data_IF_563945634175
#
_entry.id   IF_563945634175
#
_cell.length_a   1.000
_cell.length_b   1.000
_cell.length_c   1.000
_cell.angle_alpha   90.00
_cell.angle_beta   90.00
_cell.angle_gamma   90.00
#
_symmetry.space_group_name_H-M   'P 1'
#
loop_
_entity.id
_entity.type
_entity.pdbx_description
1 polymer ?
#
# COMPACT_ATOMS: atom_id res chain seq x y z
N UNK A 1 -23.13 -38.87 26.30
CA UNK A 1 -24.36 -38.67 26.88
C UNK A 1 -24.23 -37.08 27.83
N UNK A 2 -25.16 -36.65 27.55
CA UNK A 2 -25.81 -35.37 28.17
C UNK A 2 -24.93 -34.34 28.78
N UNK A 3 -25.08 -33.01 28.28
CA UNK A 3 -24.80 -31.51 28.64
C UNK A 3 -24.89 -31.12 29.70
N UNK A 4 -24.87 -30.34 30.47
CA UNK A 4 -25.35 -29.13 31.19
C UNK A 4 -24.14 -28.21 31.38
N UNK A 5 -24.33 -26.92 30.84
CA UNK A 5 -24.25 -25.78 31.19
C UNK A 5 -24.52 -24.93 32.10
N UNK A 6 -23.72 -24.19 33.09
CA UNK A 6 -23.70 -23.45 34.22
C UNK A 6 -23.31 -22.22 34.85
N UNK A 7 -24.17 -21.04 33.72
CA UNK A 7 -23.32 -19.84 34.12
C UNK A 7 -23.09 -19.02 35.41
N UNK A 8 -21.94 -18.85 35.65
CA UNK A 8 -22.20 -18.06 37.31
C UNK A 8 -21.61 -16.38 37.16
N UNK A 9 -22.19 -15.59 37.60
CA UNK A 9 -21.98 -14.31 37.33
C UNK A 9 -21.63 -13.48 38.69
N UNK A 10 -19.98 -13.59 38.54
CA UNK A 10 -19.38 -12.82 39.66
C UNK A 10 -19.37 -11.62 39.56
N UNK A 11 -19.69 -10.46 40.62
CA UNK A 11 -19.54 -9.22 40.79
C UNK A 11 -18.39 -8.89 41.20
N UNK A 12 -17.26 -8.16 41.01
CA UNK A 12 -16.28 -7.36 41.36
C UNK A 12 -16.53 -5.89 41.73
N UNK A 13 -15.77 -5.56 42.62
CA UNK A 13 -16.27 -4.25 43.36
C UNK A 13 -15.05 -3.43 42.65
N UNK A 14 -15.28 -2.14 42.17
CA UNK A 14 -15.04 -0.93 42.36
C UNK A 14 -13.38 -0.57 43.59
N UNK A 15 -12.61 -0.25 42.52
CA UNK A 15 -11.38 0.60 42.91
C UNK A 15 -11.46 2.02 42.49
N UNK A 16 -10.93 2.84 42.33
CA UNK A 16 -11.36 4.48 41.69
C UNK A 16 -10.10 4.54 41.37
N UNK A 17 -10.11 5.18 39.91
CA UNK A 17 -9.05 5.60 39.44
C UNK A 17 -9.77 8.01 38.96
N UNK A 18 -8.85 8.33 39.05
CA UNK A 18 -9.70 10.14 39.08
C UNK A 18 -9.61 10.87 38.16
N UNK A 19 -11.50 11.18 38.46
CA UNK A 19 -11.87 11.76 37.60
C UNK A 19 -10.89 12.59 36.33
N UNK A 20 -11.56 11.60 35.39
CA UNK A 20 -11.60 12.87 33.77
C UNK A 20 -12.55 13.88 33.74
N UNK A 21 -12.61 15.20 33.59
CA UNK A 21 -13.21 15.91 33.10
C UNK A 21 -14.22 15.52 31.81
N UNK A 22 -15.44 15.79 32.69
CA UNK A 22 -17.10 15.32 31.54
C UNK A 22 -17.14 15.79 30.11
N UNK A 23 -17.54 14.58 29.41
CA UNK A 23 -17.49 15.15 27.64
C UNK A 23 -18.62 16.62 27.58
N UNK A 24 -18.04 17.36 27.06
CA UNK A 24 -19.37 18.38 26.21
C UNK A 24 -19.12 18.08 24.63
N UNK A 25 -20.26 17.09 24.43
CA UNK A 25 -20.42 16.89 23.14
C UNK A 25 -20.81 18.41 21.99
N UNK A 26 -19.14 18.35 21.26
CA UNK A 26 -18.79 19.12 20.72
C UNK A 26 -18.21 18.38 19.62
N UNK A 27 -18.12 18.79 18.06
CA UNK A 27 -17.79 17.92 17.57
C UNK A 27 -16.27 17.62 17.14
N UNK A 28 -16.18 16.16 17.19
CA UNK A 28 -14.57 15.40 18.17
C UNK A 28 -13.54 16.06 17.19
N UNK A 29 -12.67 16.89 18.55
CA UNK A 29 -11.39 17.69 18.16
C UNK A 29 -10.64 16.68 17.19
N UNK A 30 -10.57 16.93 16.20
CA UNK A 30 -9.66 16.38 15.16
C UNK A 30 -7.87 16.92 15.81
N UNK A 31 -6.87 15.63 16.44
CA UNK A 31 -6.25 15.69 16.41
C UNK A 31 -4.75 15.75 15.79
N UNK A 32 -3.77 16.42 15.43
CA UNK A 32 -2.75 16.79 14.54
C UNK A 32 -2.31 15.20 14.65
N UNK A 33 -1.76 14.45 13.61
CA UNK A 33 -1.25 13.33 13.40
C UNK A 33 -0.06 13.06 13.85
N UNK A 34 0.76 13.91 13.93
CA UNK A 34 2.36 14.58 13.96
C UNK A 34 2.67 14.71 15.57
N UNK A 35 1.89 15.50 16.25
CA UNK A 35 2.38 15.99 17.55
C UNK A 35 1.52 16.02 18.54
N UNK A 36 -0.12 15.80 18.16
CA UNK A 36 -1.18 15.32 19.14
C UNK A 36 -1.76 16.93 19.38
N UNK A 37 -1.25 18.02 18.92
CA UNK A 37 -1.66 19.53 19.18
C UNK A 37 -3.03 19.22 18.50
N UNK A 38 -4.01 20.47 18.48
CA UNK A 38 -5.54 20.55 18.08
C UNK A 38 -4.68 20.98 16.65
N UNK A 39 -5.63 19.76 15.56
CA UNK A 39 -5.25 20.59 13.94
C UNK A 39 -6.30 21.49 13.78
N UNK A 40 -5.34 22.11 13.01
CA UNK A 40 -6.39 23.44 12.70
C UNK A 40 -7.51 22.91 11.21
N UNK A 41 -7.11 21.41 10.67
CA UNK A 41 -7.47 21.17 9.35
C UNK A 41 -6.77 20.14 8.49
N UNK A 42 -7.43 19.92 7.71
CA UNK A 42 -6.50 18.41 6.50
C UNK A 42 -5.53 19.68 5.92
N UNK A 43 -4.16 19.64 6.13
CA UNK A 43 -3.01 19.90 5.61
C UNK A 43 -1.79 18.84 5.13
N UNK A 44 -1.58 18.84 4.09
CA UNK A 44 -0.66 18.35 2.83
C UNK A 44 -0.90 16.35 2.91
N UNK A 45 -2.54 16.71 3.28
CA UNK A 45 -2.82 14.81 3.01
C UNK A 45 -2.79 14.39 4.52
N UNK A 46 -3.45 15.32 5.61
CA UNK A 46 -3.27 14.44 7.15
C UNK A 46 -4.14 15.77 7.64
N UNK A 47 -4.51 15.54 9.15
CA UNK A 47 -5.10 16.03 10.12
C UNK A 47 -3.75 16.62 10.53
N UNK A 48 -3.62 18.04 10.57
CA UNK A 48 -2.76 18.52 11.20
C UNK A 48 -2.62 20.28 12.16
N UNK A 49 -1.44 20.60 12.45
CA UNK A 49 -1.47 21.66 12.91
C UNK A 49 -0.92 22.48 12.09
N UNK A 50 -1.23 24.02 12.44
CA UNK A 50 -0.33 25.30 11.85
C UNK A 50 0.94 24.67 12.05
N UNK A 51 1.24 24.59 13.36
CA UNK A 51 2.94 24.66 13.41
C UNK A 51 3.45 23.36 12.71
N UNK A 52 2.98 22.28 12.54
CA UNK A 52 3.56 20.95 11.55
C UNK A 52 2.88 21.38 10.00
N UNK A 53 1.88 21.93 10.04
CA UNK A 53 1.71 22.33 8.24
C UNK A 53 2.98 23.34 8.02
N UNK A 54 3.28 24.30 8.55
CA UNK A 54 4.45 25.30 8.57
C UNK A 54 5.35 25.29 8.17
N UNK A 55 5.79 24.07 9.46
CA UNK A 55 7.47 23.42 9.54
C UNK A 55 7.32 22.31 7.84
N UNK A 56 6.27 21.94 7.93
CA UNK A 56 6.42 20.64 6.22
C UNK A 56 7.07 21.62 5.49
N UNK A 57 6.08 22.85 5.11
CA UNK A 57 6.28 23.43 4.26
C UNK A 57 7.22 24.09 3.59
N UNK A 58 8.17 24.46 5.18
CA UNK A 58 9.50 24.96 5.00
C UNK A 58 10.65 23.96 4.68
N UNK A 59 10.28 22.73 5.23
CA UNK A 59 11.42 21.57 5.24
C UNK A 59 11.33 21.30 3.59
N UNK A 60 9.91 20.84 2.78
CA UNK A 60 10.19 20.10 1.70
C UNK A 60 10.50 21.35 0.69
N UNK A 61 10.50 22.52 0.78
CA UNK A 61 10.55 23.58 -0.08
C UNK A 61 11.85 24.00 -0.36
N UNK A 62 13.02 24.01 1.28
CA UNK A 62 14.30 24.52 0.82
C UNK A 62 14.93 22.98 1.35
N UNK A 63 16.20 23.07 0.74
CA UNK A 63 17.89 22.20 0.85
C UNK A 63 17.88 22.43 2.48
N UNK A 64 17.21 21.32 3.02
CA UNK A 64 17.19 21.44 4.91
C UNK A 64 18.24 19.92 4.88
N UNK A 65 19.09 20.45 5.82
CA UNK A 65 19.84 18.88 5.97
C UNK A 65 19.91 18.65 7.77
N UNK A 66 18.73 18.49 8.20
CA UNK A 66 18.26 18.09 9.96
C UNK A 66 18.98 17.27 10.15
N UNK A 67 19.80 17.38 11.09
CA UNK A 67 20.67 15.81 11.91
C UNK A 67 19.88 15.60 13.11
N UNK A 68 20.04 14.52 13.43
CA UNK A 68 19.15 14.28 14.73
C UNK A 68 20.23 14.60 16.18
N UNK A 69 20.24 15.26 16.86
CA UNK A 69 21.07 15.32 18.26
C UNK A 69 21.16 14.22 19.11
N UNK A 70 20.58 12.92 18.96
CA UNK A 70 19.92 11.44 19.66
C UNK A 70 19.92 10.43 18.65
N UNK A 71 19.08 9.55 18.69
CA UNK A 71 19.01 8.13 18.28
C UNK A 71 18.29 8.22 17.21
N UNK A 72 18.36 9.07 16.42
CA UNK A 72 17.09 9.49 15.42
C UNK A 72 15.60 8.74 15.85
N UNK A 73 15.06 9.07 17.11
CA UNK A 73 14.16 8.26 17.52
C UNK A 73 13.24 9.04 18.63
N UNK A 74 13.18 10.35 18.34
CA UNK A 74 12.92 11.44 19.10
C UNK A 74 11.46 11.28 19.28
N UNK A 75 10.68 11.49 20.64
CA UNK A 75 9.07 11.34 20.82
C UNK A 75 8.59 12.92 20.49
N UNK A 76 7.54 13.22 19.60
CA UNK A 76 7.48 14.33 19.12
C UNK A 76 5.90 14.29 19.59
N UNK A 77 5.82 15.55 20.04
CA UNK A 77 4.62 16.15 21.14
C UNK A 77 4.29 17.56 21.47
N UNK A 78 3.21 18.24 21.77
CA UNK A 78 3.07 19.89 21.67
C UNK A 78 4.21 20.61 22.11
N UNK A 79 4.89 19.72 22.97
CA UNK A 79 5.80 20.45 23.78
C UNK A 79 7.52 20.54 23.36
N UNK A 80 7.51 19.27 22.90
CA UNK A 80 8.96 18.57 22.42
C UNK A 80 9.44 18.90 20.98
N UNK A 81 8.23 19.11 19.80
CA UNK A 81 8.32 19.07 18.84
C UNK A 81 8.97 19.69 18.08
N UNK A 82 10.12 21.32 18.69
CA UNK A 82 10.93 22.29 18.52
C UNK A 82 12.03 21.27 18.45
N UNK A 83 12.77 20.46 19.83
CA UNK A 83 13.96 19.48 20.17
C UNK A 83 14.77 19.38 19.16
N UNK A 84 13.90 18.57 18.11
CA UNK A 84 14.54 17.57 17.12
C UNK A 84 13.93 17.98 15.95
N UNK A 85 14.42 18.84 14.68
CA UNK A 85 13.49 19.11 13.49
C UNK A 85 13.46 17.71 12.73
N UNK A 86 14.63 16.74 12.65
CA UNK A 86 15.00 15.68 11.72
C UNK A 86 14.03 14.24 11.63
N UNK A 87 13.68 14.67 12.93
CA UNK A 87 12.39 13.09 13.53
C UNK A 87 11.26 13.67 13.52
N UNK A 88 11.22 15.32 13.50
CA UNK A 88 9.75 15.61 13.35
C UNK A 88 9.09 15.35 11.76
N UNK A 89 10.49 15.80 11.04
CA UNK A 89 10.51 16.49 9.55
C UNK A 89 10.14 14.10 9.25
N UNK A 90 10.89 13.01 9.55
CA UNK A 90 10.43 12.05 9.59
C UNK A 90 8.58 11.57 9.79
N UNK A 91 7.94 12.16 10.94
CA UNK A 91 6.98 11.74 11.53
C UNK A 91 6.09 12.75 10.52
N UNK A 92 6.39 13.72 10.10
CA UNK A 92 5.38 14.30 8.74
C UNK A 92 5.48 13.64 8.16
N UNK A 93 6.39 12.80 7.65
CA UNK A 93 6.07 11.70 6.02
C UNK A 93 5.64 10.66 7.09
N UNK A 94 5.74 10.04 8.08
CA UNK A 94 5.28 8.79 9.01
C UNK A 94 4.07 8.89 8.47
N UNK A 95 3.51 10.54 8.85
CA UNK A 95 2.20 10.40 9.02
C UNK A 95 1.18 9.75 7.83
N UNK A 96 2.05 10.59 6.42
CA UNK A 96 1.45 10.58 5.25
C UNK A 96 1.87 12.22 4.75
N UNK A 97 2.29 12.94 4.73
CA UNK A 97 2.12 14.11 4.74
C UNK A 97 3.35 14.44 3.33
N UNK A 98 2.37 14.96 2.49
CA UNK A 98 3.02 15.02 1.00
C UNK A 98 3.22 16.72 0.35
N UNK A 99 4.19 16.86 -0.58
CA UNK A 99 4.60 17.47 -0.83
C UNK A 99 3.46 18.36 -2.11
N UNK A 100 2.89 17.85 -2.63
CA UNK A 100 2.07 17.72 -4.05
C UNK A 100 0.47 17.41 -3.82
N UNK A 101 -0.60 18.06 -2.88
CA UNK A 101 -1.85 17.96 -2.52
C UNK A 101 -2.55 18.46 -3.73
N UNK A 102 -3.18 17.64 -4.57
CA UNK A 102 -4.08 17.87 -5.76
C UNK A 102 -5.21 18.58 -5.05
N UNK A 103 -5.35 19.83 -4.98
CA UNK A 103 -7.14 20.45 -3.95
C UNK A 103 -7.96 20.07 -4.14
N UNK A 104 -8.06 18.37 -4.40
CA UNK A 104 -9.79 17.74 -4.46
C UNK A 104 -10.00 17.22 -3.00
N UNK A 105 -8.90 17.11 -2.09
CA UNK A 105 -8.72 16.52 -0.77
C UNK A 105 -9.98 17.35 0.33
N UNK A 106 -10.00 18.52 -0.07
CA UNK A 106 -10.95 19.46 0.93
C UNK A 106 -12.29 18.90 0.75
N UNK A 107 -12.80 18.47 0.20
CA UNK A 107 -14.47 17.97 -0.06
C UNK A 107 -14.95 16.63 0.91
N UNK A 108 -14.01 15.12 1.25
CA UNK A 108 -14.34 14.31 1.52
C UNK A 108 -14.72 14.61 2.94
N UNK A 109 -15.82 14.10 3.48
CA UNK A 109 -16.63 14.08 4.82
C UNK A 109 -16.39 12.39 5.37
N UNK A 110 -15.58 11.81 6.16
CA UNK A 110 -16.18 10.95 7.05
C UNK A 110 -16.70 9.81 7.17
N UNK A 111 -17.30 9.34 6.02
CA UNK A 111 -17.30 7.80 6.34
C UNK A 111 -17.20 6.27 5.44
N UNK A 112 -16.08 6.28 5.00
CA UNK A 112 -15.77 5.12 4.28
C UNK A 112 -14.24 4.32 5.24
N UNK A 113 -14.19 3.21 4.87
CA UNK A 113 -12.90 2.47 6.08
C UNK A 113 -12.05 3.08 5.15
N UNK A 114 -11.10 2.78 5.66
CA UNK A 114 -9.62 3.17 5.73
C UNK A 114 -9.07 2.95 4.20
N UNK A 115 -9.13 1.37 3.59
CA UNK A 115 -9.11 0.73 1.59
C UNK A 115 -9.85 1.38 1.08
N UNK A 116 -11.22 1.68 1.39
CA UNK A 116 -12.26 2.33 0.31
C UNK A 116 -11.75 3.87 0.32
N UNK A 117 -11.28 4.64 1.32
CA UNK A 117 -10.68 6.11 0.96
C UNK A 117 -9.55 5.97 0.17
N UNK A 118 -8.68 5.05 0.36
CA UNK A 118 -7.81 5.37 -0.73
C UNK A 118 -8.04 4.93 -1.99
N UNK A 119 -8.32 3.99 -2.33
CA UNK A 119 -9.45 3.68 -4.01
C UNK A 119 -9.74 4.60 -4.28
N UNK A 120 -10.98 5.31 -3.53
CA UNK A 120 -11.87 6.66 -4.40
C UNK A 120 -11.01 7.32 -4.47
N UNK A 121 -10.08 8.08 -3.67
CA UNK A 121 -9.31 9.48 -4.08
C UNK A 121 -8.63 9.10 -5.39
N UNK A 122 -8.34 8.24 -5.39
CA UNK A 122 -6.90 7.79 -6.69
C UNK A 122 -7.91 7.88 -7.62
N UNK A 123 -8.91 6.83 -8.09
CA UNK A 123 -10.02 6.91 -8.83
C UNK A 123 -10.56 8.02 -9.50
N UNK A 124 -11.05 8.95 -8.29
CA UNK A 124 -11.74 10.19 -8.89
C UNK A 124 -10.47 11.26 -9.37
N UNK A 125 -9.66 11.34 -8.85
CA UNK A 125 -8.49 11.92 -9.19
C UNK A 125 -7.70 11.54 -10.60
N UNK A 126 -8.04 10.20 -11.22
CA UNK A 126 -7.78 9.75 -12.21
C UNK A 126 -8.78 10.20 -13.57
N UNK A 127 -9.76 10.28 -13.05
CA UNK A 127 -11.25 11.03 -14.23
C UNK A 127 -10.47 12.49 -14.64
N UNK A 128 -10.45 13.38 -13.57
CA UNK A 128 -10.68 14.66 -14.06
C UNK A 128 -9.28 15.49 -14.68
N UNK A 129 -8.23 14.37 -14.87
CA UNK A 129 -6.89 14.68 -15.41
C UNK A 129 -7.12 13.86 -16.65
N UNK A 130 -7.72 12.86 -17.26
CA UNK A 130 -7.91 13.01 -18.43
C UNK A 130 -8.71 13.85 -19.19
N UNK A 131 -9.68 14.19 -18.32
CA UNK A 131 -10.59 15.88 -18.77
C UNK A 131 -9.68 16.57 -18.92
N UNK A 132 -8.62 16.94 -18.42
CA UNK A 132 -7.78 18.21 -18.47
C UNK A 132 -6.60 17.97 -19.56
N UNK A 133 -6.56 17.23 -19.62
CA UNK A 133 -5.44 16.99 -20.80
C UNK A 133 -6.28 17.04 -22.04
N UNK A 134 -7.13 17.25 -22.45
CA UNK A 134 -7.99 17.77 -23.72
C UNK A 134 -7.93 19.12 -24.35
N UNK A 135 -7.46 20.12 -23.30
CA UNK A 135 -7.15 21.30 -23.58
C UNK A 135 -6.04 22.01 -22.81
N UNK A 136 -4.62 21.67 -23.06
CA UNK A 136 -3.73 22.96 -23.15
C UNK A 136 -2.29 22.36 -23.58
N UNK A 137 -1.55 23.06 -24.42
CA UNK A 137 -0.18 23.04 -25.14
C UNK A 137 0.68 22.91 -24.16
N UNK A 138 1.40 22.71 -24.86
CA UNK A 138 3.45 22.22 -24.82
C UNK A 138 3.56 22.80 -23.51
N UNK A 139 4.16 22.82 -22.63
CA UNK A 139 5.19 23.39 -21.73
C UNK A 139 4.94 22.77 -20.03
N UNK A 140 5.74 21.76 -19.56
CA UNK A 140 6.19 21.63 -18.85
C UNK A 140 7.39 19.99 -18.37
N UNK A 141 8.46 20.17 -19.23
CA UNK A 141 9.51 18.82 -18.69
C UNK A 141 10.08 19.70 -17.28
N UNK A 142 9.88 18.94 -16.01
CA UNK A 142 10.48 19.17 -14.88
C UNK A 142 9.44 19.06 -14.01
N UNK A 143 8.51 18.12 -13.59
CA UNK A 143 7.70 18.41 -12.37
C UNK A 143 7.64 17.21 -12.17
N UNK A 144 8.30 15.87 -12.24
CA UNK A 144 7.63 14.31 -12.02
C UNK A 144 8.27 13.36 -11.59
N UNK A 145 8.60 13.43 -10.24
CA UNK A 145 9.00 12.74 -9.19
C UNK A 145 7.50 12.19 -8.14
N UNK A 146 6.87 12.79 -7.52
CA UNK A 146 5.55 12.18 -6.90
C UNK A 146 4.02 11.71 -8.14
N UNK A 147 4.01 12.57 -8.86
CA UNK A 147 2.84 12.01 -10.17
C UNK A 147 3.45 10.65 -10.67
N UNK A 148 5.00 10.15 -11.29
CA UNK A 148 5.10 9.38 -12.24
C UNK A 148 5.20 8.09 -11.30
N UNK A 149 5.16 8.05 -10.14
CA UNK A 149 4.86 6.86 -8.75
C UNK A 149 3.26 6.03 -8.57
N UNK A 150 3.14 7.40 -8.71
CA UNK A 150 1.65 6.77 -8.68
C UNK A 150 0.74 6.31 -10.26
N UNK A 151 1.18 7.33 -11.27
CA UNK A 151 1.05 6.37 -12.63
C UNK A 151 1.61 4.96 -12.47
N UNK A 152 3.17 4.99 -12.20
CA UNK A 152 3.07 3.51 -12.14
C UNK A 152 3.05 2.28 -11.57
N UNK A 153 2.56 2.89 -10.42
CA UNK A 153 1.51 1.73 -9.61
C UNK A 153 0.54 1.25 -9.96
N UNK A 154 -0.57 2.65 -10.88
CA UNK A 154 -1.36 1.76 -11.63
C UNK A 154 -1.49 1.07 -13.02
N UNK A 155 -0.49 1.46 -13.66
CA UNK A 155 0.17 0.58 -14.78
C UNK A 155 0.26 -0.60 -14.70
N UNK A 156 1.14 -0.78 -13.13
CA UNK A 156 1.94 -2.22 -12.63
C UNK A 156 0.33 -3.03 -12.23
N UNK A 157 -0.97 -2.45 -11.65
CA UNK A 157 -1.85 -3.17 -11.39
C UNK A 157 -2.86 -3.55 -12.85
N UNK A 158 -2.75 -3.16 -13.45
CA UNK A 158 -3.52 -3.10 -14.29
C UNK A 158 -2.85 -4.29 -15.67
N UNK A 159 -1.40 -4.18 -15.57
CA UNK A 159 -0.74 -5.29 -15.82
C UNK A 159 -0.86 -6.53 -15.74
N UNK A 160 -1.48 -7.17 -13.87
CA UNK A 160 -1.69 -7.97 -13.38
C UNK A 160 -1.81 -9.45 -14.42
N UNK A 161 -0.96 -10.68 -14.17
CA UNK A 161 -1.44 -11.44 -15.30
C UNK A 161 -2.68 -12.22 -14.82
N UNK A 162 -3.35 -12.64 -16.06
CA UNK A 162 -4.42 -13.10 -15.70
C UNK A 162 -4.46 -14.51 -14.79
N UNK A 163 -5.17 -14.54 -13.78
CA UNK A 163 -5.31 -15.91 -13.10
C UNK A 163 -5.27 -17.35 -14.06
N UNK A 164 -4.34 -18.05 -13.59
CA UNK A 164 -3.78 -19.34 -14.72
C UNK A 164 -5.22 -20.58 -13.95
N UNK A 165 -5.54 -21.29 -14.62
CA UNK A 165 -5.81 -22.39 -14.84
C UNK A 165 -5.51 -23.94 -14.77
N UNK A 166 -5.28 -24.42 -14.31
CA UNK A 166 -4.89 -25.92 -14.24
C UNK A 166 -5.24 -26.82 -15.41
N UNK A 167 -6.92 -26.70 -15.77
CA UNK A 167 -7.58 -27.36 -17.00
C UNK A 167 -7.31 -28.81 -16.66
N UNK A 168 -7.61 -29.30 -15.61
CA UNK A 168 -7.15 -30.64 -15.41
C UNK A 168 -8.63 -31.56 -15.84
N UNK A 169 -8.87 -32.26 -16.30
CA UNK A 169 -10.24 -33.14 -15.68
C UNK A 169 -10.33 -33.49 -14.16
N UNK A 170 -11.17 -33.94 -13.61
CA UNK A 170 -11.71 -34.55 -11.92
C UNK A 170 -11.29 -36.03 -12.52
N UNK A 171 -10.28 -36.51 -11.52
CA UNK A 171 -10.15 -37.75 -11.52
C UNK A 171 -8.70 -38.51 -11.93
N UNK A 172 -7.98 -37.87 -12.56
CA UNK A 172 -6.65 -38.49 -13.20
C UNK A 172 -5.81 -38.84 -11.83
N UNK A 173 -5.12 -39.98 -11.43
CA UNK A 173 -4.04 -39.99 -10.41
C UNK A 173 -2.51 -39.61 -10.68
N UNK A 174 -2.47 -38.65 -9.62
CA UNK A 174 -1.45 -37.40 -10.15
C UNK A 174 -0.14 -38.59 -9.65
N UNK A 175 0.76 -39.06 -10.81
CA UNK A 175 1.91 -39.54 -10.36
C UNK A 175 2.94 -38.51 -11.03
N UNK A 176 4.16 -39.18 -10.44
CA UNK A 176 5.60 -38.24 -10.43
C UNK A 176 6.21 -37.85 -12.12
N UNK A 177 5.51 -38.33 -12.91
CA UNK A 177 5.79 -38.24 -14.12
C UNK A 177 4.34 -37.35 -14.80
N UNK A 178 3.55 -37.57 -14.10
CA UNK A 178 2.06 -36.28 -14.68
C UNK A 178 2.50 -35.03 -14.16
N UNK A 179 3.39 -34.96 -12.28
CA UNK A 179 3.12 -33.83 -12.04
C UNK A 179 4.34 -33.09 -13.14
N UNK A 180 5.43 -34.02 -13.14
CA UNK A 180 6.44 -32.99 -13.91
C UNK A 180 6.17 -32.29 -15.15
N UNK A 181 4.93 -33.11 -16.15
CA UNK A 181 4.00 -32.68 -17.29
C UNK A 181 3.29 -31.54 -17.04
N UNK A 182 2.64 -31.82 -15.50
CA UNK A 182 2.18 -30.04 -15.54
C UNK A 182 2.39 -29.28 -14.68
N UNK A 183 3.65 -29.26 -14.24
CA UNK A 183 4.46 -28.15 -14.00
C UNK A 183 5.22 -27.31 -15.13
N UNK A 184 5.24 -28.69 -16.05
CA UNK A 184 6.32 -27.36 -17.43
C UNK A 184 5.08 -26.69 -17.79
N UNK A 185 3.89 -27.15 -17.97
CA UNK A 185 3.22 -27.15 -18.87
C UNK A 185 2.47 -25.70 -18.22
N UNK A 186 2.23 -25.66 -17.38
CA UNK A 186 2.37 -24.43 -16.40
C UNK A 186 3.16 -23.57 -16.53
N UNK A 187 4.56 -23.57 -16.42
CA UNK A 187 5.84 -22.83 -16.61
C UNK A 187 5.49 -22.09 -17.43
N UNK A 188 5.30 -22.83 -18.69
CA UNK A 188 5.56 -22.78 -20.17
C UNK A 188 3.63 -21.32 -20.29
N UNK A 189 2.87 -21.63 -20.25
CA UNK A 189 1.73 -20.99 -19.73
C UNK A 189 2.08 -19.74 -19.24
N UNK A 190 2.56 -19.87 -17.87
CA UNK A 190 2.77 -18.35 -17.29
C UNK A 190 4.23 -17.87 -17.87
N UNK A 191 4.99 -18.34 -18.61
CA UNK A 191 6.47 -17.01 -19.29
C UNK A 191 5.35 -16.78 -20.47
N UNK A 192 4.12 -17.04 -21.08
CA UNK A 192 3.76 -16.49 -22.19
C UNK A 192 3.22 -15.33 -21.20
N UNK A 193 2.45 -15.26 -20.23
CA UNK A 193 1.95 -14.38 -19.28
C UNK A 193 3.28 -13.21 -19.23
N UNK A 194 3.95 -13.87 -18.46
CA UNK A 194 5.09 -12.87 -18.15
C UNK A 194 5.77 -12.22 -18.91
N UNK A 195 5.80 -12.43 -20.65
CA UNK A 195 6.50 -11.85 -21.83
C UNK A 195 4.84 -10.98 -22.20
N UNK A 196 3.64 -11.19 -22.04
CA UNK A 196 2.71 -10.19 -21.90
C UNK A 196 2.58 -8.80 -21.04
N UNK A 197 3.06 -9.47 -19.78
CA UNK A 197 3.31 -8.53 -18.65
C UNK A 197 4.58 -7.60 -18.67
N UNK A 198 5.65 -8.20 -18.97
CA UNK A 198 6.79 -7.19 -19.29
C UNK A 198 6.68 -6.13 -20.59
N UNK A 199 5.90 -6.48 -21.75
CA UNK A 199 5.35 -5.17 -22.65
C UNK A 199 4.70 -4.33 -22.16
N UNK A 200 3.73 -4.72 -20.95
CA UNK A 200 2.91 -3.09 -20.43
C UNK A 200 3.90 -2.41 -19.33
N UNK A 201 4.96 -3.28 -19.12
CA UNK A 201 6.18 -2.50 -17.71
C UNK A 201 6.41 -0.87 -18.84
N UNK A 202 6.82 0.15 -18.11
CA UNK A 202 6.84 1.27 -18.48
C UNK A 202 8.53 1.60 -19.01
N UNK A 203 8.95 1.62 -20.03
CA UNK A 203 10.26 1.89 -20.60
C UNK A 203 10.56 0.15 -20.80
N UNK A 204 9.85 -0.71 -20.99
CA UNK A 204 10.61 -2.18 -21.45
C UNK A 204 10.48 -1.90 -22.74
N UNK A 205 9.37 -1.28 -23.43
CA UNK A 205 9.68 -1.43 -24.83
C UNK A 205 10.14 -0.56 -25.80
N UNK A 206 11.12 0.49 -24.91
CA UNK A 206 12.22 1.68 -25.40
C UNK A 206 13.72 0.71 -25.38
N UNK A 207 13.82 -0.93 -24.78
CA UNK A 207 15.02 -1.30 -25.11
C UNK A 207 15.18 -1.66 -26.10
N UNK A 208 15.97 -1.90 -26.67
CA UNK A 208 16.34 -2.88 -27.52
C UNK A 208 16.19 -4.30 -27.71
N UNK A 209 16.05 -4.56 -28.77
CA UNK A 209 15.40 -6.55 -28.72
C UNK A 209 16.43 -7.40 -28.23
N UNK A 210 17.45 -6.99 -28.36
CA UNK A 210 18.46 -8.14 -27.68
C UNK A 210 18.49 -7.96 -26.05
N UNK A 211 18.56 -7.04 -25.29
CA UNK A 211 17.88 -6.34 -24.57
C UNK A 211 17.01 -7.01 -23.70
N UNK A 212 15.60 -6.99 -24.49
CA UNK A 212 14.56 -7.20 -23.78
C UNK A 212 14.54 -9.23 -24.07
N UNK A 213 15.16 -9.63 -24.68
CA UNK A 213 15.53 -11.13 -24.33
C UNK A 213 16.20 -11.64 -23.61
N UNK A 214 17.65 -11.06 -23.29
CA UNK A 214 18.43 -11.41 -22.22
C UNK A 214 18.03 -11.08 -20.98
N UNK A 215 17.41 -9.63 -20.91
CA UNK A 215 16.59 -9.62 -19.69
C UNK A 215 14.94 -10.73 -19.36
N UNK A 216 14.52 -11.14 -19.97
CA UNK A 216 13.39 -12.19 -19.84
C UNK A 216 14.12 -13.89 -19.61
N UNK A 217 15.48 -13.83 -20.40
CA UNK A 217 16.20 -15.35 -20.12
C UNK A 217 16.62 -15.43 -18.80
N UNK A 218 16.90 -13.98 -18.70
CA UNK A 218 17.69 -14.27 -16.76
C UNK A 218 16.74 -14.57 -15.86
N UNK A 219 16.05 -13.57 -16.22
CA UNK A 219 14.50 -13.31 -14.29
C UNK A 219 13.62 -14.52 -14.76
N UNK A 220 13.07 -14.58 -15.94
CA UNK A 220 11.78 -15.34 -15.80
C UNK A 220 11.26 -16.78 -15.16
N UNK A 221 12.44 -17.17 -14.45
CA UNK A 221 12.16 -17.98 -12.87
C UNK A 221 11.69 -17.53 -11.71
N UNK A 222 12.56 -15.91 -11.55
CA UNK A 222 12.22 -15.66 -10.42
C UNK A 222 10.97 -14.78 -10.56
N UNK A 223 10.73 -14.28 -11.57
CA UNK A 223 9.29 -14.18 -11.26
C UNK A 223 8.17 -14.88 -11.31
N UNK A 224 8.54 -16.26 -12.20
CA UNK A 224 7.50 -17.24 -11.63
C UNK A 224 7.35 -18.15 -10.18
N UNK A 225 8.57 -17.78 -9.56
CA UNK A 225 8.41 -17.93 -8.04
C UNK A 225 8.36 -16.92 -7.30
N UNK A 226 8.22 -15.83 -7.83
CA UNK A 226 7.49 -14.35 -6.96
C UNK A 226 5.95 -14.28 -7.28
N UNK A 227 5.41 -14.76 -8.01
CA UNK A 227 4.22 -14.82 -8.27
C UNK A 227 3.82 -15.82 -7.40
N UNK A 228 3.90 -17.42 -7.61
CA UNK A 228 3.59 -18.18 -6.85
C UNK A 228 4.20 -17.56 -5.25
N UNK A 229 4.71 -17.50 -4.78
CA UNK A 229 5.11 -17.09 -2.88
C UNK A 229 3.66 -16.09 -3.60
N UNK A 230 3.59 -15.25 -3.69
CA UNK A 230 2.35 -14.22 -4.14
C UNK A 230 0.81 -14.61 -4.10
N UNK A 231 0.72 -15.38 -4.56
CA UNK A 231 -0.73 -16.29 -4.52
C UNK A 231 -0.86 -17.07 -3.29
N UNK A 232 0.09 -17.91 -2.71
CA UNK A 232 0.55 -18.98 -1.70
C UNK A 232 0.74 -17.94 -0.23
N UNK A 233 1.06 -16.28 -0.55
CA UNK A 233 1.30 -15.76 1.12
C UNK A 233 -0.27 -15.82 2.24
N UNK A 234 -1.31 -15.80 1.78
CA UNK A 234 -2.48 -15.99 2.04
C UNK A 234 -2.66 -17.20 2.89
N UNK A 235 -2.31 -18.07 2.47
CA UNK A 235 -2.35 -19.42 2.58
C UNK A 235 -1.93 -20.45 3.46
N UNK A 236 -1.66 -20.91 5.16
CA UNK A 236 -0.27 -21.24 5.37
C UNK A 236 -0.70 -22.80 5.37
N UNK A 237 0.67 -23.64 4.81
CA UNK A 237 1.39 -24.44 4.33
C UNK A 237 0.94 -25.09 3.23
N UNK A 238 0.21 -24.20 1.97
CA UNK A 238 -0.10 -24.47 0.98
C UNK A 238 0.67 -24.16 -0.25
N UNK A 239 1.12 -24.47 -1.66
CA UNK A 239 1.46 -23.97 -2.15
C UNK A 239 0.17 -23.65 -3.86
N UNK A 240 -0.19 -22.20 -4.24
CA UNK A 240 -1.09 -22.23 -5.30
C UNK A 240 -0.58 -21.62 -6.47
N UNK A 241 -0.07 -23.22 -7.43
CA UNK A 241 0.15 -23.47 -8.75
C UNK A 241 -0.81 -22.51 -9.72
N UNK A 242 -2.06 -22.92 -9.52
CA UNK A 242 -3.32 -22.42 -10.08
C UNK A 242 -4.60 -22.36 -9.52
N UNK A 243 -5.61 -21.68 -9.58
CA UNK A 243 -6.83 -21.52 -9.05
C UNK A 243 -7.46 -23.11 -9.09
N UNK A 244 -7.11 -24.08 -9.50
CA UNK A 244 -7.63 -25.26 -9.13
C UNK A 244 -6.44 -26.04 -9.41
N UNK A 245 -5.27 -25.69 -9.00
CA UNK A 245 -4.10 -26.48 -8.42
C UNK A 245 -3.44 -26.38 -7.10
N UNK A 246 -3.80 -26.65 -6.11
CA UNK A 246 -3.52 -26.45 -4.90
C UNK A 246 -2.51 -27.31 -3.71
N UNK A 247 -1.62 -27.26 -3.72
CA UNK A 247 -0.76 -28.59 -3.31
C UNK A 247 -0.71 -28.02 -1.36
N UNK A 248 -0.84 -29.21 -0.50
CA UNK A 248 -0.90 -28.70 0.46
C UNK A 248 0.75 -29.68 1.38
N UNK A 249 1.22 -29.37 1.78
CA UNK A 249 2.29 -29.85 2.70
C UNK A 249 2.10 -31.08 3.26
N UNK A 250 1.92 -32.15 2.99
CA UNK A 250 1.76 -33.20 3.97
C UNK A 250 3.01 -33.18 4.78
N UNK A 251 2.82 -32.81 6.24
CA UNK A 251 3.88 -33.67 7.58
C UNK A 251 3.44 -34.85 7.24
N UNK A 252 4.61 -35.43 7.23
CA UNK A 252 4.33 -37.16 7.26
C UNK A 252 5.55 -36.93 8.98
#
# INVERSE_FOLDING_TARGET
PTSTFMLSAGSSSITERPVLASPVDGPATQLCSVCGDFSSGYHYGVWTCEGCKAFFKRSVQGKNNFVCPATNHCTIDKTRRRRCQACRLRKCYEAGMIRDVPLLATACSSRLTRLARRHCMVIKSLKQLEKNASHGTEASKVMLGGVASVGIIHILLEAEPPKLLCMRSPGEPLTEASMMTLFTDLATKEMVHIVSWAKKIPGFMELDLPVKIQLLENSWVEVLITGLIWRSMEQQDTLVFASDLVFTRQLH
#
